data_IF_579651016591
#
_entry.id   IF_579651016591
#
_cell.length_a   1.000
_cell.length_b   1.000
_cell.length_c   1.000
_cell.angle_alpha   90.00
_cell.angle_beta   90.00
_cell.angle_gamma   90.00
#
_symmetry.space_group_name_H-M   'P 1'
#
loop_
_entity.id
_entity.type
_entity.pdbx_description
1 polymer ?
#
# COMPACT_ATOMS: atom_id res chain seq x y z
N UNK A 1 46.16 -91.02 -34.96
CA UNK A 1 45.81 -90.09 -36.41
C UNK A 1 44.68 -89.24 -35.67
N UNK A 2 44.78 -87.69 -36.03
CA UNK A 2 44.04 -87.09 -35.93
C UNK A 2 42.59 -87.05 -36.66
N UNK A 3 41.44 -85.99 -36.31
CA UNK A 3 40.71 -85.15 -36.87
C UNK A 3 39.77 -84.54 -35.85
N UNK A 4 39.74 -83.60 -35.51
CA UNK A 4 38.94 -82.06 -35.94
C UNK A 4 37.04 -82.60 -36.86
N UNK A 5 36.00 -82.04 -36.55
CA UNK A 5 36.06 -80.78 -35.91
C UNK A 5 34.19 -80.80 -35.96
N UNK A 6 33.89 -80.50 -34.89
CA UNK A 6 32.78 -78.93 -35.03
C UNK A 6 31.63 -78.67 -33.83
N UNK A 7 31.74 -77.83 -33.17
CA UNK A 7 30.75 -76.76 -32.38
C UNK A 7 29.39 -76.27 -33.24
N UNK A 8 28.48 -76.64 -33.05
CA UNK A 8 27.53 -75.76 -33.30
C UNK A 8 27.06 -74.94 -32.40
N UNK A 9 27.24 -73.45 -32.40
CA UNK A 9 26.86 -72.35 -31.72
C UNK A 9 25.66 -72.42 -32.60
N UNK A 10 24.71 -72.14 -31.45
CA UNK A 10 23.32 -71.87 -31.69
C UNK A 10 23.35 -70.21 -31.69
N UNK A 11 23.17 -69.32 -32.70
CA UNK A 11 23.40 -67.88 -32.95
C UNK A 11 21.76 -67.45 -32.85
N UNK A 12 21.75 -66.77 -31.71
CA UNK A 12 20.24 -66.16 -31.02
C UNK A 12 20.89 -64.65 -30.95
N UNK A 13 19.89 -64.03 -31.86
CA UNK A 13 20.20 -62.30 -32.39
C UNK A 13 19.92 -61.64 -31.13
N UNK A 14 20.61 -60.83 -30.51
CA UNK A 14 20.41 -60.31 -29.16
C UNK A 14 19.76 -58.78 -30.02
N UNK A 15 18.66 -58.26 -30.32
CA UNK A 15 18.72 -56.70 -31.73
C UNK A 15 17.56 -55.98 -31.29
N UNK A 16 16.52 -56.42 -30.44
CA UNK A 16 15.37 -55.76 -30.92
C UNK A 16 14.81 -55.27 -29.75
N UNK A 17 14.50 -56.06 -28.64
CA UNK A 17 13.75 -55.64 -27.71
C UNK A 17 14.23 -54.73 -26.71
N UNK A 18 15.61 -54.50 -26.75
CA UNK A 18 16.44 -53.90 -25.27
C UNK A 18 16.42 -52.59 -25.92
N UNK A 19 16.03 -52.15 -27.49
CA UNK A 19 16.33 -50.78 -27.83
C UNK A 19 14.69 -50.24 -27.59
N UNK A 20 13.10 -51.28 -27.63
CA UNK A 20 12.36 -50.64 -27.50
C UNK A 20 12.33 -50.42 -25.85
N UNK A 21 12.61 -51.36 -24.89
CA UNK A 21 12.56 -51.56 -23.68
C UNK A 21 13.32 -50.27 -22.82
N UNK A 22 14.42 -50.17 -23.50
CA UNK A 22 15.46 -48.73 -23.22
C UNK A 22 14.77 -47.11 -23.34
N UNK A 23 13.91 -47.08 -24.96
CA UNK A 23 13.03 -46.10 -25.59
C UNK A 23 11.89 -46.14 -24.56
N UNK A 24 11.51 -46.83 -24.21
CA UNK A 24 10.09 -46.59 -23.36
C UNK A 24 10.45 -46.07 -21.78
N UNK A 25 11.85 -46.74 -21.46
CA UNK A 25 12.00 -46.13 -20.09
C UNK A 25 12.24 -44.73 -19.82
N UNK A 26 12.94 -44.65 -20.99
CA UNK A 26 13.38 -42.80 -20.80
C UNK A 26 11.95 -42.25 -21.29
N UNK A 27 11.31 -42.43 -22.00
CA UNK A 27 9.98 -41.69 -22.37
C UNK A 27 9.27 -41.92 -20.68
N UNK A 28 9.01 -42.81 -19.99
CA UNK A 28 8.92 -42.83 -18.71
C UNK A 28 9.17 -42.07 -18.09
N UNK A 29 10.55 -41.98 -17.40
CA UNK A 29 11.23 -41.41 -16.79
C UNK A 29 10.88 -39.27 -16.87
N UNK A 30 11.33 -39.31 -18.09
CA UNK A 30 10.93 -38.05 -18.86
C UNK A 30 9.50 -37.55 -18.39
N UNK A 31 8.69 -38.46 -18.69
CA UNK A 31 7.22 -37.84 -18.24
C UNK A 31 6.84 -37.89 -16.64
N UNK A 32 7.46 -38.51 -15.91
CA UNK A 32 8.08 -38.43 -14.77
C UNK A 32 7.78 -36.56 -13.93
N UNK A 33 9.56 -36.76 -15.15
CA UNK A 33 10.37 -35.42 -14.85
C UNK A 33 9.18 -34.65 -15.12
N UNK A 34 8.75 -33.89 -16.56
CA UNK A 34 7.52 -33.40 -16.32
C UNK A 34 6.34 -33.36 -15.69
N UNK A 35 5.95 -34.29 -15.06
CA UNK A 35 4.97 -33.85 -14.05
C UNK A 35 5.37 -33.48 -13.04
N UNK A 36 6.53 -33.24 -12.45
CA UNK A 36 7.05 -32.85 -11.25
C UNK A 36 7.34 -31.52 -11.62
N UNK A 37 7.97 -31.46 -12.45
CA UNK A 37 7.65 -30.01 -13.06
C UNK A 37 6.93 -28.91 -13.12
N UNK A 38 6.04 -29.74 -13.48
CA UNK A 38 4.60 -29.05 -13.72
C UNK A 38 3.60 -29.36 -12.60
N UNK A 39 4.23 -29.57 -11.07
CA UNK A 39 3.39 -30.07 -10.29
C UNK A 39 3.88 -28.49 -9.21
N UNK A 40 4.83 -28.01 -9.74
CA UNK A 40 5.29 -27.08 -8.78
C UNK A 40 5.06 -25.85 -9.58
N UNK A 41 4.98 -25.40 -10.45
CA UNK A 41 4.12 -23.62 -11.04
C UNK A 41 3.05 -23.84 -10.39
N UNK A 42 2.11 -24.11 -9.64
CA UNK A 42 0.67 -24.11 -9.30
C UNK A 42 0.99 -23.30 -7.65
N UNK A 43 2.03 -23.66 -7.14
CA UNK A 43 2.42 -23.33 -5.75
C UNK A 43 3.63 -22.01 -5.62
N UNK A 44 3.09 -21.54 -6.44
CA UNK A 44 3.54 -20.03 -5.81
C UNK A 44 2.54 -19.33 -5.29
N UNK A 45 2.74 -19.04 -3.77
CA UNK A 45 2.53 -18.50 -3.19
C UNK A 45 1.84 -17.01 -3.48
N UNK A 46 0.35 -17.39 -4.32
CA UNK A 46 0.22 -16.21 -5.07
C UNK A 46 -0.11 -15.06 -3.47
N UNK A 47 0.66 -14.57 -3.32
CA UNK A 47 0.68 -13.51 -2.75
C UNK A 47 -0.52 -13.01 -2.07
N UNK A 48 -1.48 -13.61 -1.26
CA UNK A 48 -2.42 -13.13 -0.61
C UNK A 48 -1.95 -11.58 -0.26
N UNK A 49 -2.19 -11.19 -1.46
CA UNK A 49 -2.36 -9.76 -1.12
C UNK A 49 -3.28 -9.38 -0.42
N UNK A 50 -3.10 -9.46 1.15
CA UNK A 50 -3.87 -9.04 2.55
C UNK A 50 -3.51 -7.59 1.98
N UNK A 51 -4.71 -6.96 1.34
CA UNK A 51 -5.28 -5.32 1.60
C UNK A 51 -4.89 -5.45 2.81
N UNK A 52 -3.76 -4.70 2.75
CA UNK A 52 -3.42 -4.03 3.93
C UNK A 52 -4.47 -2.92 3.98
N UNK A 53 -5.49 -3.21 4.42
CA UNK A 53 -6.82 -2.59 4.72
C UNK A 53 -6.05 -0.76 5.22
N UNK A 54 -5.86 -0.01 4.38
CA UNK A 54 -4.78 1.35 3.98
C UNK A 54 -5.52 2.07 5.95
N UNK A 55 -4.40 1.63 6.56
CA UNK A 55 -4.56 2.25 8.00
C UNK A 55 -4.92 3.57 7.71
N UNK A 56 -6.13 4.28 8.10
CA UNK A 56 -7.08 5.18 7.73
C UNK A 56 -5.73 6.41 8.92
N UNK A 57 -5.60 7.42 8.30
CA UNK A 57 -4.69 8.81 8.78
C UNK A 57 -5.34 9.47 8.61
N UNK A 58 -4.74 10.53 9.99
CA UNK A 58 -5.62 11.58 10.73
C UNK A 58 -4.96 12.77 9.39
N UNK A 59 -5.22 12.51 8.02
CA UNK A 59 -4.29 13.73 7.18
C UNK A 59 -5.54 14.53 6.59
N UNK A 60 -5.12 15.84 6.50
CA UNK A 60 -6.12 16.97 5.49
C UNK A 60 -5.09 17.17 4.29
N UNK A 61 -6.22 16.75 3.18
CA UNK A 61 -5.72 16.89 1.80
C UNK A 61 -5.73 18.00 1.15
N UNK A 62 -6.36 18.50 1.39
CA UNK A 62 -6.95 20.08 0.83
C UNK A 62 -7.66 21.08 2.24
N UNK A 63 -7.43 22.80 1.69
CA UNK A 63 -8.05 23.17 3.33
C UNK A 63 -8.04 24.49 2.28
N UNK A 64 -8.87 25.40 2.65
CA UNK A 64 -10.04 26.09 1.95
C UNK A 64 -10.23 27.24 3.50
N UNK A 65 -9.73 28.45 3.39
CA UNK A 65 -10.20 29.51 4.68
C UNK A 65 -10.89 30.73 4.44
N UNK A 66 -12.13 30.58 4.38
CA UNK A 66 -12.86 31.87 3.92
C UNK A 66 -13.35 31.42 2.37
N UNK A 67 -11.82 32.25 1.15
CA UNK A 67 -11.96 31.94 -0.22
C UNK A 67 -10.47 31.55 -0.60
N UNK A 68 -9.82 31.36 0.26
CA UNK A 68 -8.47 31.44 0.15
C UNK A 68 -8.13 29.84 0.27
N UNK A 69 -7.57 29.41 -0.72
CA UNK A 69 -6.47 28.15 -0.69
C UNK A 69 -5.24 28.14 0.40
N UNK A 70 -5.44 27.31 1.49
CA UNK A 70 -4.34 26.81 2.22
C UNK A 70 -3.53 26.13 2.00
N UNK A 71 -2.06 25.50 2.12
CA UNK A 71 -1.20 24.28 2.29
C UNK A 71 -0.78 23.93 3.72
N UNK A 72 -0.64 22.77 3.49
CA UNK A 72 -0.32 22.33 5.07
C UNK A 72 1.16 21.35 4.46
N UNK A 73 2.12 22.49 6.00
CA UNK A 73 3.39 21.92 6.25
C UNK A 73 3.58 21.20 7.33
N UNK A 74 4.76 20.37 7.37
CA UNK A 74 5.48 19.41 8.38
C UNK A 74 6.85 20.70 8.57
N UNK A 75 6.77 21.41 9.84
CA UNK A 75 7.86 21.57 10.50
C UNK A 75 8.22 20.64 11.52
N UNK A 76 9.92 20.81 11.83
CA UNK A 76 10.62 20.02 12.13
C UNK A 76 11.29 21.23 13.47
N UNK A 77 11.27 21.45 14.48
CA UNK A 77 12.13 22.54 14.91
C UNK A 77 12.71 21.57 16.41
N UNK A 78 13.90 21.93 16.89
CA UNK A 78 14.41 20.91 18.31
C UNK A 78 13.70 19.41 18.41
N UNK A 79 13.75 18.91 17.26
CA UNK A 79 13.52 17.36 17.22
C UNK A 79 11.69 17.21 17.53
N UNK A 80 10.96 18.29 17.64
CA UNK A 80 9.39 18.44 17.68
C UNK A 80 8.57 18.47 16.15
N UNK A 81 8.07 17.64 15.58
CA UNK A 81 7.02 17.20 14.65
C UNK A 81 5.71 18.34 14.75
N UNK A 82 5.73 19.40 14.33
CA UNK A 82 4.63 19.95 14.05
C UNK A 82 3.94 20.56 12.60
N UNK A 83 2.67 20.18 12.52
CA UNK A 83 1.87 20.45 11.27
C UNK A 83 0.77 21.92 11.47
N UNK A 84 1.33 22.50 10.35
CA UNK A 84 0.87 23.93 10.17
C UNK A 84 -0.08 23.96 8.64
N UNK A 85 -1.34 24.57 9.12
CA UNK A 85 -2.27 25.10 8.18
C UNK A 85 -1.42 26.44 7.49
N UNK A 86 -0.97 26.65 6.39
CA UNK A 86 -0.09 28.02 6.10
C UNK A 86 -1.30 28.72 4.67
N UNK A 87 -1.28 29.96 5.23
CA UNK A 87 -2.35 31.17 4.31
C UNK A 87 -1.80 32.46 4.37
N UNK A 88 -1.70 32.95 3.33
CA UNK A 88 -2.02 34.18 3.07
C UNK A 88 -3.01 34.65 2.99
N UNK A 89 -3.90 35.51 3.77
CA UNK A 89 -5.16 36.01 4.13
C UNK A 89 -5.21 37.66 3.88
N UNK A 90 -6.35 38.36 3.30
CA UNK A 90 -6.45 39.88 2.82
C UNK A 90 -6.33 40.29 4.52
N UNK A 91 -6.37 41.69 4.32
CA UNK A 91 -5.86 42.49 5.44
C UNK A 91 -7.10 42.80 6.27
N UNK A 92 -8.70 42.28 5.49
CA UNK A 92 -10.04 42.55 5.69
C UNK A 92 -10.52 41.37 6.11
N UNK A 93 -9.24 40.13 6.32
CA UNK A 93 -10.37 39.00 6.54
C UNK A 93 -10.79 38.76 7.74
N UNK A 94 -12.34 38.09 7.80
CA UNK A 94 -12.83 37.98 9.25
C UNK A 94 -12.85 36.76 9.67
N UNK A 95 -11.47 37.66 10.67
CA UNK A 95 -10.68 36.12 11.64
C UNK A 95 -11.39 35.61 12.60
N UNK A 96 -12.68 36.10 13.38
CA UNK A 96 -13.31 36.01 14.37
C UNK A 96 -14.29 34.77 13.73
N UNK A 97 -14.71 34.68 12.90
CA UNK A 97 -15.98 34.04 11.96
C UNK A 97 -15.67 33.97 10.29
N UNK A 98 -14.89 32.92 10.34
CA UNK A 98 -14.99 32.67 8.75
C UNK A 98 -14.97 31.09 8.78
N UNK A 99 -15.11 30.81 7.77
CA UNK A 99 -15.25 29.23 6.95
C UNK A 99 -14.67 28.37 6.95
N UNK A 100 -14.28 27.12 7.30
CA UNK A 100 -12.62 26.45 6.84
C UNK A 100 -13.50 25.04 6.28
N UNK A 101 -13.63 24.90 5.03
CA UNK A 101 -13.30 23.89 4.20
C UNK A 101 -12.07 22.51 5.03
N UNK A 102 -12.42 21.65 4.90
CA UNK A 102 -10.85 20.44 4.56
C UNK A 102 -11.87 19.23 4.06
N UNK A 103 -10.68 19.08 2.98
CA UNK A 103 -10.55 17.51 2.86
C UNK A 103 -9.82 16.65 3.53
N UNK A 104 -10.85 15.69 3.56
CA UNK A 104 -9.64 14.85 4.39
C UNK A 104 -9.10 13.14 3.75
N UNK A 105 -8.66 12.40 4.46
CA UNK A 105 -8.43 11.34 3.98
C UNK A 105 -9.11 10.07 4.43
N UNK A 106 -9.02 8.96 3.71
CA UNK A 106 -10.62 8.48 4.20
C UNK A 106 -10.57 7.73 5.02
N UNK A 107 -11.68 7.74 6.27
CA UNK A 107 -11.82 7.22 7.58
C UNK A 107 -11.57 8.56 8.58
N UNK A 108 -11.15 9.44 7.89
CA UNK A 108 -10.58 10.86 8.69
C UNK A 108 -11.60 12.12 9.38
N UNK A 109 -11.83 12.18 9.97
CA UNK A 109 -13.21 13.57 10.44
C UNK A 109 -12.29 14.30 11.60
N UNK A 110 -13.14 15.56 11.77
CA UNK A 110 -12.89 16.49 12.84
C UNK A 110 -13.05 16.22 14.03
N UNK A 111 -12.08 16.19 14.62
CA UNK A 111 -12.22 16.39 16.80
C UNK A 111 -12.91 17.33 17.28
N UNK A 112 -13.57 16.87 18.09
CA UNK A 112 -14.26 18.09 19.02
C UNK A 112 -13.10 18.84 20.36
N UNK A 113 -12.06 18.23 19.93
CA UNK A 113 -10.66 18.58 20.43
C UNK A 113 -10.63 19.68 19.87
N UNK A 114 -10.79 20.27 18.96
CA UNK A 114 -10.03 21.30 17.81
C UNK A 114 -10.69 22.48 18.57
N UNK A 115 -10.16 23.35 19.10
CA UNK A 115 -10.46 24.63 19.91
C UNK A 115 -10.85 25.99 18.90
N UNK A 116 -10.72 25.61 18.06
CA UNK A 116 -10.87 27.47 16.92
C UNK A 116 -12.58 26.72 16.30
N UNK A 117 -13.32 25.51 16.70
CA UNK A 117 -14.63 25.57 15.73
C UNK A 117 -15.86 26.06 16.39
N UNK A 118 -16.49 26.52 15.90
CA UNK A 118 -17.75 27.59 16.22
C UNK A 118 -18.68 26.86 16.20
N UNK A 119 -18.59 26.23 15.06
CA UNK A 119 -20.24 25.22 14.63
C UNK A 119 -19.69 24.24 13.07
N UNK A 120 -20.47 22.95 13.00
CA UNK A 120 -20.25 22.37 11.87
C UNK A 120 -21.29 22.53 10.78
N UNK A 121 -21.54 23.14 9.99
CA UNK A 121 -22.36 23.34 8.98
C UNK A 121 -22.57 21.94 7.79
N UNK A 122 -22.31 20.64 7.92
CA UNK A 122 -22.07 19.42 7.29
C UNK A 122 -20.91 19.28 6.43
N UNK A 123 -19.40 19.17 6.73
CA UNK A 123 -18.50 19.11 6.41
C UNK A 123 -17.62 21.10 5.99
N UNK A 124 -19.02 22.02 6.40
CA UNK A 124 -18.19 23.33 6.42
C UNK A 124 -18.03 23.68 7.65
N UNK A 125 -17.08 23.71 8.25
CA UNK A 125 -16.59 24.51 9.38
C UNK A 125 -16.84 25.88 9.71
N UNK A 126 -17.93 26.47 10.95
CA UNK A 126 -17.02 27.77 11.03
C UNK A 126 -15.89 28.22 12.06
N UNK A 127 -14.92 28.80 11.90
CA UNK A 127 -14.11 29.10 12.74
C UNK A 127 -14.04 30.28 13.15
N UNK A 128 -13.50 30.42 14.62
CA UNK A 128 -12.99 31.32 15.16
C UNK A 128 -11.44 31.46 15.43
N UNK A 129 -10.55 32.33 14.71
CA UNK A 129 -8.66 31.69 14.30
C UNK A 129 -8.24 33.06 14.92
N UNK A 130 -9.03 33.85 15.92
CA UNK A 130 -8.54 34.39 17.28
C UNK A 130 -8.36 34.19 18.70
N UNK A 131 -8.27 32.63 18.64
CA UNK A 131 -8.13 31.82 20.00
C UNK A 131 -6.15 31.47 19.96
N UNK A 132 -5.92 31.59 21.16
CA UNK A 132 -4.33 31.49 21.62
C UNK A 132 -4.44 30.13 20.84
N UNK A 133 -3.51 29.66 20.23
CA UNK A 133 -2.91 28.54 19.18
C UNK A 133 -4.20 27.59 18.58
N UNK A 134 -4.70 28.81 17.48
CA UNK A 134 -5.83 27.86 17.13
C UNK A 134 -5.49 26.95 16.12
N UNK A 135 -6.39 25.51 16.34
CA UNK A 135 -5.94 24.15 15.77
C UNK A 135 -7.33 23.42 15.27
N UNK A 136 -7.08 22.61 14.65
CA UNK A 136 -7.73 21.35 13.94
C UNK A 136 -6.91 20.36 14.26
N UNK A 137 -7.66 19.30 15.13
CA UNK A 137 -7.05 17.93 15.38
C UNK A 137 -8.57 17.35 14.49
N UNK A 138 -7.42 16.33 14.05
CA UNK A 138 -8.20 15.26 12.80
C UNK A 138 -8.16 13.98 13.53
N UNK A 139 -8.49 13.20 13.63
CA UNK A 139 -8.89 11.85 14.14
C UNK A 139 -9.18 10.78 12.98
N UNK A 140 -8.50 9.64 12.87
CA UNK A 140 -8.26 8.62 12.11
C UNK A 140 -7.79 7.31 13.06
N UNK A 141 -9.45 6.42 13.61
CA UNK A 141 -8.89 5.79 14.13
C UNK A 141 -8.45 6.02 14.77
N UNK A 142 -7.63 4.92 15.71
CA UNK A 142 -7.04 5.62 17.38
C UNK A 142 -5.90 6.13 17.05
N UNK A 143 -5.40 6.90 15.53
CA UNK A 143 -4.50 7.81 15.57
C UNK A 143 -5.39 9.38 15.71
N UNK A 144 -4.18 10.26 15.94
CA UNK A 144 -4.43 12.02 16.11
C UNK A 144 -3.77 12.59 15.65
N UNK A 145 -4.00 13.58 14.70
CA UNK A 145 -3.23 15.02 14.60
C UNK A 145 -3.69 16.04 14.98
N UNK A 146 -2.67 16.98 15.44
CA UNK A 146 -3.12 18.51 15.36
C UNK A 146 -2.55 19.49 14.83
N UNK A 147 -3.05 20.27 13.96
CA UNK A 147 -2.60 20.86 12.98
C UNK A 147 -3.13 22.41 13.65
N UNK A 148 -1.97 23.46 13.07
CA UNK A 148 -1.88 25.03 13.85
C UNK A 148 -2.14 25.49 12.98
N UNK A 149 -2.38 26.77 13.04
CA UNK A 149 -2.95 27.71 12.17
C UNK A 149 -1.53 28.77 11.93
N UNK A 150 -0.81 28.67 11.14
CA UNK A 150 0.25 29.89 10.43
C UNK A 150 -0.18 30.62 9.31
N UNK A 151 -0.35 31.90 9.38
CA UNK A 151 -1.57 32.61 8.88
C UNK A 151 -0.61 34.08 9.09
N UNK A 152 -0.02 34.82 7.79
CA UNK A 152 0.12 35.56 7.12
C UNK A 152 -1.23 36.64 6.62
N UNK A 153 -0.98 38.00 6.36
CA UNK A 153 -1.98 39.04 5.86
C UNK A 153 -1.33 40.07 4.97
N UNK A 154 -1.99 40.23 3.74
CA UNK A 154 -1.38 41.03 2.53
C UNK A 154 -2.66 41.96 2.07
#
# INVERSE_FOLDING_TARGET
MGNKTTKKKKHTQPGQTDRRIRGAILVLVILILCVAAYGISTLLPKGAGKKKEAKARPEITSVIIGDTEGTIEKVEEDGEERYEICATLPIDFPFEKTTLNLELSDGAKVSDASNCILTDLGGRWVVNLTVEDACVVIEAGEQSRTYYFRLDVE
#
